data_IF_943264044095
#
_entry.id   IF_943264044095
#
_cell.length_a   1.000
_cell.length_b   1.000
_cell.length_c   1.000
_cell.angle_alpha   90.00
_cell.angle_beta   90.00
_cell.angle_gamma   90.00
#
_symmetry.space_group_name_H-M   'P 1'
#
loop_
_entity.id
_entity.type
_entity.pdbx_description
1 polymer ?
#
# COMPACT_ATOMS: atom_id res chain seq x y z
N UNK A 1 -5.06 0.63 2.92
CA UNK A 1 -5.60 0.12 4.34
C UNK A 1 -5.82 1.63 5.22
N UNK A 2 -4.18 2.10 5.24
CA UNK A 2 -4.40 3.25 6.31
C UNK A 2 -5.47 4.49 6.44
N UNK A 3 -5.84 4.73 4.55
CA UNK A 3 -6.57 5.65 4.85
C UNK A 3 -8.17 5.29 5.43
N UNK A 4 -8.48 3.97 4.80
CA UNK A 4 -9.90 3.25 5.42
C UNK A 4 -9.80 3.15 7.21
N UNK A 5 -8.60 2.93 7.67
CA UNK A 5 -8.29 3.03 9.38
C UNK A 5 -8.73 4.85 9.30
N UNK A 6 -8.24 5.35 9.25
CA UNK A 6 -8.34 6.67 9.51
C UNK A 6 -9.92 7.08 8.79
N UNK A 7 -10.50 6.85 8.21
CA UNK A 7 -11.91 7.00 8.09
C UNK A 7 -12.94 6.02 9.15
N UNK A 8 -12.63 5.22 9.31
CA UNK A 8 -12.76 4.13 10.62
C UNK A 8 -13.14 5.37 12.16
N UNK A 9 -11.70 5.62 12.50
CA UNK A 9 -11.96 5.82 13.08
C UNK A 9 -12.18 7.47 13.59
N UNK A 10 -12.77 7.93 12.44
CA UNK A 10 -13.75 9.71 12.17
C UNK A 10 -14.85 9.31 12.23
N UNK A 11 -15.38 7.91 11.41
CA UNK A 11 -16.74 7.35 11.63
C UNK A 11 -17.16 7.33 12.92
N UNK A 12 -16.12 5.97 13.76
CA UNK A 12 -16.72 6.35 15.26
C UNK A 12 -16.67 7.35 16.00
N UNK A 13 -15.88 8.86 16.14
CA UNK A 13 -15.49 10.03 16.06
C UNK A 13 -17.30 10.50 16.02
N UNK A 14 -17.76 10.54 14.74
CA UNK A 14 -18.94 10.95 14.32
C UNK A 14 -20.10 10.75 14.96
N UNK A 15 -19.94 9.12 15.55
CA UNK A 15 -20.85 8.30 15.98
C UNK A 15 -21.08 8.66 17.51
N UNK A 16 -20.13 8.99 18.19
CA UNK A 16 -19.94 9.40 19.69
C UNK A 16 -20.65 10.81 19.85
N UNK A 17 -19.72 11.72 19.00
CA UNK A 17 -20.73 12.96 18.81
C UNK A 17 -21.72 12.92 18.73
N UNK A 18 -22.39 12.21 17.55
CA UNK A 18 -24.03 12.78 17.10
C UNK A 18 -25.11 11.89 17.70
N UNK A 19 -24.26 10.59 18.43
CA UNK A 19 -25.21 9.32 19.16
C UNK A 19 -25.14 9.62 20.27
N UNK A 20 -23.72 9.04 20.98
CA UNK A 20 -23.63 8.80 22.56
C UNK A 20 -23.74 10.04 23.39
N UNK A 21 -22.90 11.02 22.75
CA UNK A 21 -23.44 12.07 24.00
C UNK A 21 -24.36 12.81 23.71
N UNK A 22 -25.62 13.01 23.11
CA UNK A 22 -26.33 13.37 23.65
C UNK A 22 -27.28 12.42 24.41
N UNK A 23 -27.25 11.22 24.52
CA UNK A 23 -28.29 10.57 25.15
C UNK A 23 -27.40 10.61 26.73
N UNK A 24 -26.33 10.78 26.95
CA UNK A 24 -25.72 10.57 27.94
C UNK A 24 -25.68 12.31 28.68
N UNK A 25 -25.89 13.14 28.05
CA UNK A 25 -26.16 14.74 28.31
C UNK A 25 -26.56 14.87 29.62
N UNK A 26 -27.69 14.27 29.90
CA UNK A 26 -28.23 14.53 31.12
C UNK A 26 -27.33 13.87 32.74
N UNK A 27 -26.68 12.81 32.00
CA UNK A 27 -25.96 12.05 33.45
C UNK A 27 -24.61 13.05 33.19
N UNK A 28 -23.72 13.62 32.15
CA UNK A 28 -22.85 14.04 32.33
C UNK A 28 -22.93 15.65 32.64
N UNK A 29 -24.03 16.30 32.87
CA UNK A 29 -24.98 17.92 33.29
C UNK A 29 -24.78 17.50 35.13
N UNK A 30 -25.53 16.38 35.61
CA UNK A 30 -25.92 15.55 36.95
C UNK A 30 -24.48 15.12 37.56
N UNK A 31 -23.38 14.17 36.60
CA UNK A 31 -22.58 14.19 38.07
C UNK A 31 -21.15 14.43 38.07
N UNK A 32 -20.43 14.52 38.60
CA UNK A 32 -19.57 14.98 39.22
C UNK A 32 -18.12 14.24 38.29
N UNK A 33 -18.68 12.93 37.82
CA UNK A 33 -17.93 11.68 37.58
C UNK A 33 -17.59 12.48 35.82
N UNK A 34 -16.41 12.08 35.61
CA UNK A 34 -16.22 12.45 34.09
C UNK A 34 -16.42 11.15 33.27
N UNK A 35 -17.03 11.21 32.14
CA UNK A 35 -17.44 10.13 31.18
C UNK A 35 -17.19 10.35 30.13
N UNK A 36 -15.85 9.28 29.96
CA UNK A 36 -14.76 9.23 29.04
C UNK A 36 -15.52 8.93 27.61
N UNK A 37 -16.54 8.16 27.40
CA UNK A 37 -17.16 7.62 26.37
C UNK A 37 -17.62 8.53 25.80
N UNK A 38 -18.60 9.81 26.42
CA UNK A 38 -19.14 10.26 25.52
C UNK A 38 -17.86 11.92 24.72
N UNK A 39 -16.67 11.32 25.13
CA UNK A 39 -15.52 12.09 24.04
C UNK A 39 -14.87 11.19 22.66
N UNK A 40 -15.67 11.87 21.56
CA UNK A 40 -15.13 10.83 20.27
C UNK A 40 -13.88 10.76 19.98
N UNK A 41 -12.46 11.38 20.87
CA UNK A 41 -11.00 11.17 20.56
C UNK A 41 -10.89 9.89 21.53
N UNK A 42 -11.43 10.17 23.01
CA UNK A 42 -11.33 8.93 23.88
C UNK A 42 -11.89 7.57 22.68
N UNK A 43 -13.52 7.64 22.07
CA UNK A 43 -13.88 6.60 21.67
C UNK A 43 -12.90 6.10 20.56
N UNK A 44 -12.63 6.35 19.36
CA UNK A 44 -11.48 6.44 18.56
C UNK A 44 -10.60 5.79 18.98
N UNK A 45 -9.70 5.96 19.94
CA UNK A 45 -8.44 5.61 20.79
C UNK A 45 -9.12 4.50 21.22
N UNK A 46 -9.80 3.88 21.69
CA UNK A 46 -10.40 2.61 22.57
C UNK A 46 -10.78 1.66 21.69
N UNK A 47 -11.41 1.88 20.72
CA UNK A 47 -12.01 1.40 19.21
C UNK A 47 -10.65 0.47 19.25
N UNK A 48 -9.64 1.64 18.47
CA UNK A 48 -8.39 1.49 17.42
C UNK A 48 -7.47 0.55 18.82
N UNK A 49 -7.50 0.90 19.96
CA UNK A 49 -6.88 -0.16 20.92
C UNK A 49 -7.07 -1.42 20.93
N UNK A 50 -8.42 -1.84 20.78
CA UNK A 50 -8.84 -3.05 20.54
C UNK A 50 -8.95 -3.33 19.25
N UNK A 51 -8.48 -3.09 18.56
CA UNK A 51 -8.46 -3.63 16.91
C UNK A 51 -7.18 -4.33 17.33
N UNK A 52 -5.81 -3.08 17.50
CA UNK A 52 -4.96 -3.46 17.57
C UNK A 52 -4.46 -4.73 18.27
N UNK A 53 -5.53 -5.04 19.58
CA UNK A 53 -4.76 -6.05 20.08
C UNK A 53 -5.30 -7.59 19.61
N UNK A 54 -5.82 -7.60 18.53
CA UNK A 54 -5.82 -8.44 17.36
C UNK A 54 -4.10 -8.82 16.82
N UNK A 55 -3.68 -10.00 16.60
CA UNK A 55 -2.56 -10.59 17.00
C UNK A 55 -1.53 -10.01 15.44
N UNK A 56 -2.63 -9.77 14.20
CA UNK A 56 -1.92 -8.98 13.16
C UNK A 56 -1.76 -7.56 13.53
N UNK A 57 -2.26 -6.96 14.04
CA UNK A 57 -2.21 -4.97 14.09
C UNK A 57 -1.72 -4.84 15.93
N UNK A 58 -0.67 -5.37 15.98
CA UNK A 58 -0.21 -4.71 17.43
C UNK A 58 1.11 -3.76 17.09
N UNK A 59 1.47 -3.34 16.00
CA UNK A 59 1.92 -2.87 15.48
C UNK A 59 1.81 -1.60 14.84
N UNK A 60 0.62 -2.00 14.60
CA UNK A 60 -0.22 -0.41 14.24
C UNK A 60 -0.34 0.70 15.40
N UNK A 61 -0.14 1.78 14.88
CA UNK A 61 -0.99 2.58 16.40
C UNK A 61 -1.23 3.77 15.59
N UNK A 62 -2.44 4.53 15.97
CA UNK A 62 -3.68 6.04 16.20
C UNK A 62 -3.04 6.33 17.09
N UNK A 63 -3.29 7.92 16.55
CA UNK A 63 -3.02 9.07 17.57
C UNK A 63 -3.43 10.28 16.85
N UNK A 64 -4.26 11.41 17.83
CA UNK A 64 -5.05 12.60 17.54
C UNK A 64 -3.69 13.26 18.07
N UNK A 65 -2.32 13.31 17.42
CA UNK A 65 -1.73 14.58 18.10
C UNK A 65 -1.97 15.77 18.15
N UNK A 66 -1.73 16.32 19.27
CA UNK A 66 -1.85 17.89 19.57
C UNK A 66 -0.52 18.33 20.24
N UNK A 67 -0.73 19.91 19.49
CA UNK A 67 0.82 20.76 20.62
C UNK A 67 0.11 21.12 22.35
N UNK A 68 -1.30 20.97 22.07
CA UNK A 68 -1.67 21.81 23.37
C UNK A 68 -2.76 20.74 23.79
N UNK A 69 -2.68 18.87 24.41
CA UNK A 69 -3.93 18.02 24.77
C UNK A 69 -4.68 18.28 25.50
N UNK A 70 -5.72 17.96 26.08
CA UNK A 70 -6.56 18.25 27.01
C UNK A 70 -5.92 16.77 27.78
N UNK A 71 -5.45 15.30 26.69
CA UNK A 71 -5.07 14.18 27.64
C UNK A 71 -4.00 14.12 26.89
N UNK A 72 -2.60 13.93 27.99
CA UNK A 72 -1.69 13.83 27.49
C UNK A 72 -1.25 12.71 26.71
N UNK A 73 -1.75 11.66 26.30
CA UNK A 73 -1.27 10.43 25.76
C UNK A 73 -1.59 11.37 24.33
N UNK A 74 -2.31 12.61 23.78
CA UNK A 74 -2.32 13.08 22.43
C UNK A 74 -1.18 14.11 22.38
N UNK A 75 -0.25 14.34 23.39
CA UNK A 75 0.54 14.93 23.45
C UNK A 75 2.40 14.82 21.93
N UNK A 76 2.31 15.73 21.10
CA UNK A 76 2.62 15.73 20.00
C UNK A 76 3.85 15.61 19.88
N UNK A 77 4.57 14.65 19.51
CA UNK A 77 6.15 14.80 19.81
C UNK A 77 6.68 15.54 18.53
N UNK A 78 8.01 16.12 18.36
CA UNK A 78 9.09 16.63 17.79
C UNK A 78 8.04 16.44 16.16
N UNK A 79 8.36 15.66 15.70
CA UNK A 79 7.83 14.90 14.50
C UNK A 79 6.52 15.56 13.83
N UNK A 80 5.62 14.89 14.73
CA UNK A 80 4.44 15.53 15.24
C UNK A 80 3.81 16.81 14.69
N UNK A 81 4.20 17.34 16.19
CA UNK A 81 4.57 18.69 16.15
C UNK A 81 4.48 19.80 14.67
N UNK A 82 5.93 18.89 14.22
CA UNK A 82 6.26 19.65 13.14
C UNK A 82 5.32 19.71 12.05
N UNK A 83 5.08 18.37 11.50
CA UNK A 83 3.58 18.08 10.95
C UNK A 83 2.67 18.69 10.87
N UNK A 84 1.76 18.78 12.16
CA UNK A 84 0.85 19.56 12.86
C UNK A 84 1.05 21.00 12.26
N UNK A 85 2.19 21.72 12.43
CA UNK A 85 2.63 23.58 12.24
C UNK A 85 2.84 23.06 11.07
N UNK A 86 2.80 22.31 9.67
CA UNK A 86 3.10 22.68 8.56
C UNK A 86 1.43 22.47 8.15
N UNK A 87 0.73 21.73 8.89
CA UNK A 87 -1.08 21.62 8.19
C UNK A 87 -1.60 23.27 8.83
N UNK A 88 -1.17 23.96 10.14
CA UNK A 88 -2.00 25.11 10.41
C UNK A 88 -1.70 25.74 9.47
N UNK A 89 -0.08 25.90 9.10
CA UNK A 89 0.24 27.18 8.53
C UNK A 89 -0.28 27.20 6.59
N UNK A 90 -0.62 25.84 6.61
CA UNK A 90 -2.09 25.70 5.04
C UNK A 90 -0.58 25.28 4.31
N UNK A 91 0.23 24.73 4.48
CA UNK A 91 1.82 24.29 3.49
C UNK A 91 1.08 22.75 2.70
N UNK A 92 -0.11 22.26 3.31
CA UNK A 92 -0.12 21.13 3.15
C UNK A 92 -1.99 20.71 2.86
N UNK A 93 -2.13 19.99 1.87
CA UNK A 93 -4.03 20.32 1.84
C UNK A 93 -4.05 18.51 1.74
N UNK A 94 -5.23 18.58 2.71
CA UNK A 94 -5.47 17.09 2.93
C UNK A 94 -5.00 16.23 3.46
N UNK A 95 -4.64 14.88 3.44
CA UNK A 95 -4.13 14.06 3.80
C UNK A 95 -2.49 14.09 3.39
N UNK A 96 -1.68 14.10 4.29
CA UNK A 96 -0.31 13.95 3.92
C UNK A 96 0.14 12.24 4.50
N UNK A 97 0.89 11.89 3.53
CA UNK A 97 1.77 10.73 4.18
C UNK A 97 3.49 10.59 3.77
N UNK A 98 3.58 9.75 4.51
CA UNK A 98 5.59 9.09 4.55
C UNK A 98 5.95 8.41 5.02
N UNK A 99 7.26 8.18 6.16
CA UNK A 99 7.90 7.00 6.40
C UNK A 99 8.58 7.92 8.06
N UNK A 100 8.75 7.56 8.73
CA UNK A 100 9.47 7.77 10.01
C UNK A 100 9.92 6.46 10.75
N UNK A 101 10.97 6.91 11.19
CA UNK A 101 11.05 5.57 12.26
C UNK A 101 11.20 5.99 13.60
N UNK A 102 10.27 5.23 14.31
CA UNK A 102 10.41 4.79 15.77
C UNK A 102 10.34 3.75 16.36
N UNK A 103 10.99 4.13 17.15
CA UNK A 103 11.71 3.00 18.03
C UNK A 103 12.76 2.02 17.60
N UNK A 104 13.26 2.03 16.60
CA UNK A 104 13.79 1.79 15.72
C UNK A 104 13.35 0.73 14.09
N UNK A 105 11.62 0.78 14.26
CA UNK A 105 11.09 0.06 13.15
C UNK A 105 10.55 1.50 11.92
N UNK A 106 10.56 1.12 11.08
CA UNK A 106 10.52 2.14 9.82
C UNK A 106 8.67 1.89 9.88
N UNK A 107 8.19 2.86 9.65
CA UNK A 107 6.63 2.97 9.91
C UNK A 107 6.14 3.72 8.71
N UNK A 108 5.22 3.27 7.93
CA UNK A 108 4.97 4.51 6.88
C UNK A 108 3.14 5.04 7.99
N UNK A 109 2.86 6.23 7.79
CA UNK A 109 2.42 7.14 8.27
C UNK A 109 1.35 7.60 6.98
N UNK A 110 -0.21 7.99 7.90
CA UNK A 110 -0.98 8.93 6.64
C UNK A 110 -1.63 9.59 7.83
N UNK A 111 -1.29 10.88 7.72
CA UNK A 111 -1.63 11.95 8.57
C UNK A 111 -2.79 13.27 8.14
N UNK A 112 -3.97 13.16 8.52
CA UNK A 112 -4.91 14.49 8.61
C UNK A 112 -5.08 15.21 9.24
N UNK A 113 -5.46 16.58 8.54
CA UNK A 113 -5.68 17.73 9.76
C UNK A 113 -6.86 17.97 10.96
N UNK A 114 -7.10 17.93 12.10
CA UNK A 114 -8.25 17.74 13.09
C UNK A 114 -8.47 19.12 13.25
N UNK A 115 -9.91 20.12 12.53
CA UNK A 115 -10.19 20.85 12.73
C UNK A 115 -11.47 20.72 13.31
N UNK A 116 -11.65 21.99 14.57
CA UNK A 116 -12.90 22.35 14.92
C UNK A 116 -14.29 22.47 14.31
N UNK A 117 -15.05 21.53 13.76
CA UNK A 117 -15.87 21.54 13.02
C UNK A 117 -17.34 22.56 13.89
N UNK A 118 -17.38 22.65 14.86
CA UNK A 118 -18.89 22.92 15.45
C UNK A 118 -18.60 23.49 16.83
N UNK A 119 -19.76 23.95 17.15
CA UNK A 119 -20.05 24.81 18.27
C UNK A 119 -19.85 23.82 19.72
N UNK A 120 -20.98 22.63 19.57
CA UNK A 120 -20.26 21.94 20.19
C UNK A 120 -18.94 21.30 20.74
N UNK A 121 -17.77 21.57 19.57
CA UNK A 121 -16.64 21.36 20.23
C UNK A 121 -16.14 22.05 21.69
N UNK A 122 -16.68 23.32 21.25
CA UNK A 122 -16.40 24.45 22.29
C UNK A 122 -16.60 24.27 23.91
N UNK A 123 -18.06 23.68 23.82
CA UNK A 123 -18.36 23.26 25.28
C UNK A 123 -17.29 22.56 26.18
N UNK A 124 -15.97 22.14 25.61
CA UNK A 124 -15.25 21.25 26.53
C UNK A 124 -13.87 21.98 25.39
N UNK A 125 -14.00 22.75 25.11
CA UNK A 125 -12.27 23.11 24.30
C UNK A 125 -12.18 24.93 23.99
N UNK A 126 -12.98 25.43 24.68
CA UNK A 126 -13.65 26.97 24.41
C UNK A 126 -12.98 27.47 25.84
N UNK A 127 -13.43 28.28 26.63
CA UNK A 127 -13.01 28.96 28.01
C UNK A 127 -12.64 27.75 29.08
N UNK A 128 -12.22 27.48 29.27
CA UNK A 128 -12.09 26.53 30.82
C UNK A 128 -13.16 26.92 32.04
N UNK A 129 -13.69 28.16 31.86
CA UNK A 129 -14.39 28.33 32.44
C UNK A 129 -15.65 27.79 32.68
N UNK A 130 -16.35 27.96 31.32
CA UNK A 130 -17.51 27.22 30.52
C UNK A 130 -17.40 25.50 30.59
N UNK A 131 -16.36 24.92 30.95
CA UNK A 131 -16.20 23.41 30.81
C UNK A 131 -16.68 23.23 31.64
N UNK A 132 -17.41 21.54 31.52
CA UNK A 132 -17.65 20.99 33.21
C UNK A 132 -16.54 20.94 34.21
N UNK A 133 -17.65 20.90 35.20
CA UNK A 133 -16.51 20.57 36.78
C UNK A 133 -15.71 19.39 36.40
N UNK A 134 -16.23 18.08 36.21
CA UNK A 134 -16.13 16.99 35.91
C UNK A 134 -14.78 16.71 34.79
N UNK A 135 -14.53 17.45 33.71
CA UNK A 135 -13.70 17.61 32.93
C UNK A 135 -12.26 18.20 33.61
N UNK A 136 -12.56 19.43 34.10
CA UNK A 136 -11.79 19.92 34.42
C UNK A 136 -10.92 19.75 36.20
N UNK A 137 -12.30 18.39 36.99
CA UNK A 137 -11.02 17.55 37.76
C UNK A 137 -10.37 16.07 37.18
N UNK A 138 -10.82 16.12 35.87
CA UNK A 138 -9.91 15.20 35.48
C UNK A 138 -8.55 15.34 35.04
N UNK A 139 -9.04 16.58 33.94
CA UNK A 139 -8.06 16.77 33.45
C UNK A 139 -6.39 18.29 33.43
N UNK A 140 -7.32 18.69 34.10
CA UNK A 140 -7.31 20.36 34.60
C UNK A 140 -7.87 21.41 33.89
N UNK A 141 -7.29 22.44 34.00
CA UNK A 141 -7.76 23.49 32.77
C UNK A 141 -6.86 24.60 32.14
N UNK A 142 -5.60 23.94 31.63
CA UNK A 142 -4.53 24.39 30.87
C UNK A 142 -4.19 23.61 29.65
N UNK A 143 -4.70 22.36 29.30
CA UNK A 143 -4.49 21.86 28.32
C UNK A 143 -6.00 21.07 27.42
N UNK A 144 -5.90 21.85 26.19
CA UNK A 144 -6.74 21.75 25.28
C UNK A 144 -8.05 22.56 25.22
N UNK A 145 -7.57 24.35 25.76
CA UNK A 145 -8.85 25.10 26.01
C UNK A 145 -8.06 26.21 24.93
N UNK A 146 -9.02 27.47 24.34
CA UNK A 146 -8.42 28.46 24.04
C UNK A 146 -8.86 28.27 22.49
N UNK A 147 -9.70 26.81 22.13
CA UNK A 147 -9.78 26.71 20.41
C UNK A 147 -10.98 27.44 19.61
N UNK A 148 -10.96 27.83 18.44
CA UNK A 148 -11.67 28.44 17.61
C UNK A 148 -12.23 27.30 16.79
N UNK A 149 -13.65 27.61 16.22
CA UNK A 149 -14.53 26.91 15.06
C UNK A 149 -13.83 27.34 14.11
N UNK A 150 -13.47 26.24 13.22
CA UNK A 150 -12.30 26.41 11.88
C UNK A 150 -10.79 26.33 11.79
N UNK A 151 -10.70 26.28 13.31
CA UNK A 151 -8.98 26.12 13.59
C UNK A 151 -8.66 24.39 13.33
N UNK A 152 -7.68 24.29 12.93
CA UNK A 152 -6.66 23.10 13.06
C UNK A 152 -5.81 23.23 14.31
N UNK A 153 -6.76 22.36 15.06
CA UNK A 153 -5.76 22.02 16.86
C UNK A 153 -4.99 20.62 16.81
N UNK A 154 -5.29 19.57 15.59
CA UNK A 154 -4.44 17.96 15.77
C UNK A 154 -4.22 17.96 14.49
N UNK A 155 -3.35 16.93 14.48
CA UNK A 155 -3.41 15.79 13.56
C UNK A 155 -3.78 14.33 13.81
N UNK A 156 -4.73 14.07 12.82
CA UNK A 156 -4.87 12.28 13.70
C UNK A 156 -4.00 11.41 12.47
N UNK A 157 -3.35 10.84 13.11
CA UNK A 157 -2.20 10.10 12.40
C UNK A 157 -2.05 8.62 12.83
N UNK A 158 -2.19 7.86 11.63
CA UNK A 158 -2.12 6.44 11.65
C UNK A 158 -0.58 6.13 11.17
N UNK A 159 0.05 5.38 11.91
CA UNK A 159 1.21 4.69 11.70
C UNK A 159 0.85 2.56 11.58
N UNK A 160 1.77 2.35 10.29
CA UNK A 160 1.54 1.39 9.45
C UNK A 160 2.81 0.93 9.41
N UNK A 161 3.50 -0.46 9.99
CA UNK A 161 4.44 -1.47 9.91
C UNK A 161 5.01 -0.93 8.06
N UNK A 162 6.02 -0.88 7.61
CA UNK A 162 6.95 -0.31 6.44
C UNK A 162 6.71 -2.02 6.07
N UNK A 163 6.98 -2.38 6.65
CA UNK A 163 7.28 -3.92 6.18
C UNK A 163 6.06 -4.70 5.48
N UNK A 164 5.00 -4.66 6.23
CA UNK A 164 3.89 -5.09 5.22
C UNK A 164 3.25 -4.87 4.17
N UNK A 165 3.57 -3.31 4.16
CA UNK A 165 3.60 -2.67 3.16
C UNK A 165 4.07 -2.86 1.96
N UNK A 166 5.11 -3.50 2.29
CA UNK A 166 6.65 -3.72 1.06
C UNK A 166 6.48 -5.30 0.66
N UNK A 167 5.98 -6.37 1.96
CA UNK A 167 6.07 -7.80 1.60
C UNK A 167 4.72 -8.03 0.82
N UNK A 168 3.48 -7.21 0.74
CA UNK A 168 2.38 -7.77 0.03
C UNK A 168 2.51 -7.10 -1.58
N UNK A 169 3.15 -6.26 -1.70
CA UNK A 169 4.02 -5.47 -3.05
C UNK A 169 4.82 -6.59 -3.85
N UNK A 170 6.01 -6.85 -2.70
CA UNK A 170 7.30 -7.81 -3.26
C UNK A 170 6.58 -9.41 -3.36
N UNK A 171 5.42 -9.75 -2.85
CA UNK A 171 4.94 -11.05 -3.13
C UNK A 171 4.09 -11.03 -4.18
N UNK A 172 3.23 -10.16 -4.64
CA UNK A 172 2.58 -9.90 -6.11
C UNK A 172 3.66 -9.81 -7.20
N UNK A 173 4.87 -8.79 -6.91
CA UNK A 173 5.43 -8.46 -8.05
C UNK A 173 6.22 -9.71 -8.41
N UNK A 174 7.30 -11.01 -7.55
CA UNK A 174 7.34 -11.74 -7.17
C UNK A 174 6.67 -12.88 -8.33
N UNK A 175 5.57 -13.34 -7.71
CA UNK A 175 4.55 -13.93 -8.92
C UNK A 175 4.12 -13.87 -9.89
N UNK A 176 3.99 -12.32 -10.70
CA UNK A 176 4.02 -11.72 -11.94
C UNK A 176 5.07 -12.04 -12.45
N UNK A 177 6.25 -11.58 -11.88
CA UNK A 177 7.83 -12.28 -12.46
C UNK A 177 7.92 -13.33 -13.06
N UNK A 178 7.42 -14.30 -12.11
CA UNK A 178 7.47 -15.42 -12.37
C UNK A 178 6.90 -15.85 -13.27
N UNK A 179 5.84 -15.69 -13.93
CA UNK A 179 4.63 -16.21 -14.48
C UNK A 179 5.07 -15.51 -15.54
N UNK A 180 6.10 -14.24 -16.25
CA UNK A 180 6.62 -13.78 -17.24
C UNK A 180 7.90 -14.63 -17.66
N UNK A 181 8.77 -14.79 -16.71
CA UNK A 181 10.05 -15.38 -17.01
C UNK A 181 9.72 -17.30 -17.56
N UNK A 182 8.43 -18.04 -16.97
CA UNK A 182 8.00 -19.18 -17.62
C UNK A 182 7.89 -19.10 -19.04
N UNK A 183 6.71 -17.89 -19.00
CA UNK A 183 6.16 -17.71 -20.42
C UNK A 183 7.36 -17.37 -21.70
N UNK A 184 8.25 -16.38 -21.01
CA UNK A 184 9.16 -15.96 -21.70
C UNK A 184 10.30 -17.38 -22.39
N UNK A 185 10.32 -18.70 -21.15
CA UNK A 185 11.41 -19.33 -21.14
C UNK A 185 10.52 -20.62 -22.52
N UNK A 186 9.90 -20.58 -22.41
CA UNK A 186 8.49 -21.45 -23.12
C UNK A 186 8.76 -21.00 -24.34
N UNK A 187 8.49 -19.63 -24.32
CA UNK A 187 8.53 -18.83 -25.89
C UNK A 187 10.07 -19.40 -26.36
N UNK A 188 10.83 -19.28 -25.79
CA UNK A 188 12.24 -19.51 -26.33
C UNK A 188 12.31 -20.84 -26.68
N UNK A 189 12.14 -21.78 -25.61
CA UNK A 189 12.54 -23.34 -26.14
C UNK A 189 11.49 -23.63 -27.48
N UNK A 190 10.32 -23.21 -28.06
CA UNK A 190 9.55 -23.23 -28.46
C UNK A 190 10.08 -22.83 -30.07
N UNK A 191 10.53 -21.51 -29.93
CA UNK A 191 11.30 -21.00 -30.92
C UNK A 191 12.60 -21.94 -31.50
N UNK A 192 13.54 -22.41 -30.95
CA UNK A 192 14.40 -23.02 -30.52
C UNK A 192 14.21 -24.65 -31.02
N UNK A 193 13.36 -25.16 -30.71
CA UNK A 193 12.31 -26.40 -31.61
C UNK A 193 12.09 -26.30 -32.59
N UNK A 194 11.44 -24.89 -33.32
CA UNK A 194 11.17 -24.92 -34.75
C UNK A 194 12.51 -24.74 -35.39
N UNK A 195 13.27 -24.15 -35.00
CA UNK A 195 14.58 -23.22 -35.88
C UNK A 195 15.03 -24.79 -36.09
N UNK A 196 15.29 -25.32 -35.16
CA UNK A 196 16.19 -26.50 -35.40
C UNK A 196 15.42 -27.38 -36.02
N UNK A 197 13.92 -28.00 -36.20
CA UNK A 197 13.27 -28.70 -36.68
C UNK A 197 13.12 -28.47 -38.43
N UNK A 198 12.44 -27.12 -38.78
CA UNK A 198 12.32 -26.35 -39.84
C UNK A 198 13.63 -25.64 -40.70
N UNK A 199 14.40 -24.79 -40.20
CA UNK A 199 15.60 -23.93 -41.08
C UNK A 199 16.98 -25.28 -40.91
N UNK A 200 17.67 -24.97 -38.99
CA UNK A 200 18.79 -26.04 -39.11
C UNK A 200 19.23 -27.47 -39.27
N UNK A 201 18.22 -28.01 -39.69
CA UNK A 201 18.20 -29.41 -40.20
C UNK A 201 17.96 -29.47 -41.55
N UNK A 202 17.32 -28.86 -42.09
CA UNK A 202 17.40 -28.99 -43.70
C UNK A 202 18.34 -28.34 -44.58
N UNK A 203 18.89 -27.19 -43.75
CA UNK A 203 19.95 -26.56 -43.81
C UNK A 203 21.16 -27.55 -43.95
N UNK A 204 21.58 -28.00 -43.05
CA UNK A 204 22.62 -28.99 -42.47
C UNK A 204 22.90 -30.07 -43.63
N UNK A 205 21.60 -31.04 -43.83
CA UNK A 205 21.19 -31.24 -45.09
C UNK A 205 21.71 -31.46 -46.54
N UNK A 206 21.71 -30.05 -47.12
CA UNK A 206 21.88 -29.57 -47.90
C UNK A 206 23.17 -28.97 -48.17
N UNK A 207 23.81 -28.18 -47.35
CA UNK A 207 25.01 -27.92 -47.28
C UNK A 207 26.12 -28.94 -47.29
N UNK A 208 25.81 -30.11 -46.62
CA UNK A 208 26.61 -31.20 -47.09
C UNK A 208 26.50 -31.98 -47.93
N UNK A 209 25.44 -32.23 -48.48
CA UNK A 209 25.31 -32.72 -50.15
C UNK A 209 26.02 -31.74 -50.98
N UNK A 210 26.00 -30.23 -50.74
CA UNK A 210 26.49 -29.65 -51.72
C UNK A 210 28.12 -29.13 -51.33
N UNK A 211 28.61 -29.56 -50.24
CA UNK A 211 30.23 -30.04 -50.42
C UNK A 211 30.12 -32.07 -50.57
N UNK A 212 29.45 -32.26 -50.66
CA UNK A 212 30.07 -33.68 -51.32
C UNK A 212 30.02 -33.66 -52.69
N UNK A 213 29.15 -32.86 -53.35
CA UNK A 213 29.31 -32.61 -54.98
C UNK A 213 30.51 -31.49 -54.99
N UNK A 214 30.96 -30.60 -54.04
CA UNK A 214 32.70 -30.30 -54.82
C UNK A 214 33.31 -31.21 -54.53
N UNK A 215 33.44 -32.12 -54.11
CA UNK A 215 35.12 -32.93 -53.59
C UNK A 215 34.99 -33.95 -54.99
N UNK A 216 33.89 -34.67 -54.95
CA UNK A 216 33.75 -36.05 -55.39
C UNK A 216 32.98 -35.93 -56.87
N UNK A 217 33.66 -36.36 -58.21
CA UNK A 217 33.35 -35.92 -58.86
C UNK A 217 32.00 -37.30 -59.69
N UNK A 218 32.29 -38.41 -58.69
CA UNK A 218 31.43 -39.21 -58.95
C UNK A 218 30.40 -39.69 -58.05
N UNK A 219 29.55 -38.73 -57.69
CA UNK A 219 28.85 -38.52 -56.70
C UNK A 219 27.27 -38.82 -56.80
N UNK A 220 27.32 -39.97 -57.64
CA UNK A 220 25.54 -40.57 -58.52
C UNK A 220 24.73 -41.46 -57.69
N UNK A 221 25.23 -41.54 -56.41
CA UNK A 221 24.85 -42.82 -55.82
C UNK A 221 24.24 -42.02 -54.42
N UNK A 222 24.68 -41.42 -53.67
CA UNK A 222 23.83 -40.80 -52.52
C UNK A 222 23.02 -39.89 -52.82
N UNK A 223 22.22 -39.43 -53.66
CA UNK A 223 21.31 -38.55 -54.45
C UNK A 223 20.02 -39.31 -53.92
N UNK A 224 19.89 -40.15 -53.83
CA UNK A 224 18.62 -41.04 -53.13
C UNK A 224 18.46 -40.92 -51.60
N UNK A 225 19.45 -40.56 -50.58
CA UNK A 225 19.06 -40.40 -49.89
C UNK A 225 17.64 -40.10 -48.71
N UNK A 226 16.78 -40.60 -47.80
CA UNK A 226 15.51 -40.74 -47.36
C UNK A 226 15.63 -38.85 -46.17
N UNK A 227 16.92 -38.28 -46.03
CA UNK A 227 16.90 -37.38 -45.78
C UNK A 227 17.00 -36.33 -46.65
N UNK A 228 17.28 -36.58 -48.07
CA UNK A 228 17.19 -35.28 -49.26
C UNK A 228 15.63 -35.03 -49.71
N UNK A 229 15.02 -36.85 -49.73
CA UNK A 229 14.01 -36.59 -49.88
C UNK A 229 12.62 -35.94 -49.07
N UNK A 230 12.83 -36.20 -47.87
CA UNK A 230 12.15 -35.31 -46.65
C UNK A 230 12.15 -33.96 -46.97
N UNK A 231 13.46 -33.13 -47.53
CA UNK A 231 13.65 -31.76 -47.86
C UNK A 231 13.18 -31.21 -49.41
N UNK A 232 13.56 -32.32 -50.20
CA UNK A 232 12.63 -31.91 -51.55
C UNK A 232 11.05 -32.04 -51.64
N UNK A 233 10.11 -32.36 -50.56
CA UNK A 233 9.22 -33.03 -50.42
C UNK A 233 8.36 -31.74 -50.07
N UNK A 234 9.31 -30.05 -49.56
CA UNK A 234 8.61 -28.95 -48.57
C UNK A 234 8.06 -28.13 -49.76
N UNK A 235 6.98 -27.43 -50.03
CA UNK A 235 6.40 -26.59 -50.16
C UNK A 235 7.23 -25.10 -50.38
N UNK A 236 8.17 -25.20 -49.44
CA UNK A 236 9.21 -23.82 -49.22
C UNK A 236 10.53 -23.57 -49.94
N UNK A 237 11.02 -22.45 -49.86
CA UNK A 237 12.03 -22.15 -50.82
C UNK A 237 12.95 -23.32 -50.63
N UNK A 238 13.33 -24.05 -49.13
CA UNK A 238 14.14 -24.97 -48.65
C UNK A 238 14.09 -26.21 -49.91
N UNK A 239 12.72 -26.35 -49.96
CA UNK A 239 12.33 -27.57 -50.98
C UNK A 239 12.33 -27.12 -52.21
N UNK A 240 12.50 -25.95 -52.67
CA UNK A 240 13.03 -25.66 -54.45
C UNK A 240 14.18 -25.60 -54.47
N UNK A 241 15.06 -25.52 -53.60
CA UNK A 241 16.38 -24.90 -53.86
C UNK A 241 16.88 -26.80 -53.22
N UNK A 242 16.12 -27.70 -52.73
CA UNK A 242 16.70 -29.22 -52.34
C UNK A 242 16.04 -29.60 -53.40
N UNK A 243 15.51 -29.05 -55.14
CA UNK A 243 15.17 -29.90 -56.28
C UNK A 243 16.08 -29.88 -57.11
N UNK A 244 17.09 -28.33 -56.66
CA UNK A 244 18.25 -28.07 -57.64
C UNK A 244 19.66 -29.50 -57.21
N UNK A 245 19.41 -29.84 -56.49
CA UNK A 245 20.07 -31.05 -56.48
C UNK A 245 19.27 -32.45 -56.73
N UNK A 246 18.51 -32.54 -57.06
CA UNK A 246 18.17 -33.88 -57.66
C UNK A 246 18.27 -34.20 -58.88
#
# INVERSE_FOLDING_TARGET
QGTLLIESMNAVRIYTSKHVRPLLKKELDASQAFIPETVPAFSARTVFENFRGQLDFETYLYKEAALNPTSPANLADNFEGNLLNEMIAGNTSGDVNGYRNLEGERLFYIARPLAITSESCLECHGDPVDASVSLINTYGDKGGFGWEVGQTVATQIIYVPAAEVFSAALQTFTLVMSVFIAIFALITLLINFLLKKYVIQPVDILSGLAQKISVDENFSADLKSASLESVTSRPDELGKLAQVFR
#
